data_IF_051322285338
#
_entry.id   IF_051322285338
#
_cell.length_a   1.000
_cell.length_b   1.000
_cell.length_c   1.000
_cell.angle_alpha   90.00
_cell.angle_beta   90.00
_cell.angle_gamma   90.00
#
_symmetry.space_group_name_H-M   'P 1'
#
loop_
_entity.id
_entity.type
_entity.pdbx_description
1 polymer ?
#
# COMPACT_ATOMS: atom_id res chain seq x y z
N UNK A 1 3.18 38.28 8.30
CA UNK A 1 2.54 37.22 9.23
C UNK A 1 2.72 38.21 10.58
N UNK A 2 2.00 38.98 11.10
CA UNK A 2 2.32 39.86 12.08
C UNK A 2 2.23 39.22 13.21
N UNK A 3 2.96 39.58 14.34
CA UNK A 3 3.37 38.63 15.81
C UNK A 3 2.07 39.00 16.22
N UNK A 4 1.20 39.66 16.17
CA UNK A 4 -0.36 40.11 16.31
C UNK A 4 -1.33 39.04 15.94
N UNK A 5 -0.86 38.26 15.23
CA UNK A 5 -1.84 37.59 14.12
C UNK A 5 -1.83 36.16 14.77
N UNK A 6 -0.85 36.39 16.08
CA UNK A 6 -0.79 35.16 17.06
C UNK A 6 -1.20 34.67 18.52
N UNK A 7 -1.75 35.81 18.89
CA UNK A 7 -2.48 35.94 20.23
C UNK A 7 -4.21 35.33 20.28
N UNK A 8 -4.65 34.76 21.27
CA UNK A 8 -6.01 33.92 21.67
C UNK A 8 -6.95 35.72 22.06
N UNK A 9 -8.02 35.88 21.60
CA UNK A 9 -9.24 36.87 22.34
C UNK A 9 -9.67 36.11 23.61
N UNK A 10 -10.04 36.52 24.31
CA UNK A 10 -10.77 36.30 25.51
C UNK A 10 -11.55 37.10 25.43
N UNK A 11 -12.48 37.06 25.99
CA UNK A 11 -13.82 37.79 26.52
C UNK A 11 -14.12 38.15 28.14
N UNK A 12 -13.69 38.62 29.15
CA UNK A 12 -13.74 38.94 30.41
C UNK A 12 -14.74 38.38 31.24
N UNK A 13 -16.27 38.27 30.30
CA UNK A 13 -16.95 38.48 31.04
C UNK A 13 -17.66 36.53 30.82
N UNK A 14 -17.12 36.07 30.03
CA UNK A 14 -17.44 34.83 29.41
C UNK A 14 -16.31 33.86 28.98
N UNK A 15 -15.40 33.77 30.27
CA UNK A 15 -14.30 32.80 30.26
C UNK A 15 -14.19 31.42 29.42
N UNK A 16 -15.29 30.84 29.69
CA UNK A 16 -15.47 29.43 29.61
C UNK A 16 -15.87 29.69 28.02
N UNK A 17 -16.61 30.12 27.67
CA UNK A 17 -16.69 30.47 25.87
C UNK A 17 -15.14 31.20 25.18
N UNK A 18 -14.14 30.57 24.98
CA UNK A 18 -13.05 31.14 23.77
C UNK A 18 -13.57 30.89 22.76
N UNK A 19 -13.87 32.50 22.12
CA UNK A 19 -14.58 32.69 20.73
C UNK A 19 -13.53 32.58 19.91
N UNK A 20 -13.10 31.20 19.32
CA UNK A 20 -12.49 30.76 18.18
C UNK A 20 -13.55 31.80 16.95
N UNK A 21 -13.27 32.88 17.10
CA UNK A 21 -13.87 34.10 15.87
C UNK A 21 -12.62 33.74 15.37
N UNK A 22 -13.05 33.75 13.87
CA UNK A 22 -11.93 34.35 12.98
C UNK A 22 -11.63 35.68 12.66
N UNK A 23 -10.64 36.23 13.22
CA UNK A 23 -10.29 37.42 13.01
C UNK A 23 -11.15 38.27 13.29
N UNK A 24 -11.22 38.61 15.15
CA UNK A 24 -11.45 39.94 15.72
C UNK A 24 -10.23 41.09 15.23
N UNK A 25 -10.25 41.59 14.06
CA UNK A 25 -9.08 42.29 14.06
C UNK A 25 -8.83 43.27 14.89
N UNK A 26 -7.73 43.47 15.55
CA UNK A 26 -7.02 44.80 16.52
C UNK A 26 -7.96 46.15 16.05
N UNK A 27 -8.01 46.63 17.10
CA UNK A 27 -8.39 47.70 16.46
C UNK A 27 -7.56 48.56 16.12
N UNK A 28 -7.53 49.43 14.93
CA UNK A 28 -5.97 49.93 14.52
C UNK A 28 -5.64 51.01 15.22
N UNK A 29 -6.14 51.54 16.39
CA UNK A 29 -5.52 52.62 16.88
C UNK A 29 -4.89 51.88 18.36
N UNK A 30 -5.38 50.89 18.53
CA UNK A 30 -4.42 49.96 19.39
C UNK A 30 -2.88 49.47 18.84
N UNK A 31 -3.31 48.85 17.51
CA UNK A 31 -2.26 48.37 16.50
C UNK A 31 -1.43 49.33 16.54
N UNK A 32 -1.80 51.07 15.88
CA UNK A 32 -0.79 52.35 15.81
C UNK A 32 -0.05 52.46 17.32
N UNK A 33 -0.76 52.71 18.19
CA UNK A 33 0.20 52.51 19.78
C UNK A 33 1.04 51.89 20.07
N UNK A 34 0.96 50.69 19.74
CA UNK A 34 2.10 49.61 20.20
C UNK A 34 2.59 49.54 19.54
N UNK A 35 2.67 49.67 17.78
CA UNK A 35 3.56 49.79 16.78
C UNK A 35 4.58 51.12 16.46
N UNK A 36 4.01 52.23 17.53
CA UNK A 36 4.42 53.78 17.89
C UNK A 36 5.36 53.37 19.21
N UNK A 37 5.06 52.43 20.17
CA UNK A 37 5.94 52.40 20.94
C UNK A 37 7.23 51.23 20.72
N UNK A 38 7.22 50.56 19.78
CA UNK A 38 8.13 49.91 19.43
C UNK A 38 8.59 49.87 17.99
N UNK A 39 8.44 50.62 17.67
CA UNK A 39 8.99 51.66 16.28
C UNK A 39 10.60 51.95 16.56
N UNK A 40 10.96 52.30 17.83
CA UNK A 40 12.61 53.01 18.14
C UNK A 40 13.11 51.54 18.95
N UNK A 41 13.09 50.44 18.69
CA UNK A 41 13.45 49.13 19.09
C UNK A 41 13.83 47.95 17.52
N UNK A 42 13.93 48.35 16.82
CA UNK A 42 14.37 47.49 15.40
C UNK A 42 15.31 46.47 15.73
N UNK A 43 16.39 46.56 16.30
CA UNK A 43 16.99 44.91 17.36
C UNK A 43 16.29 44.04 17.37
N UNK A 44 15.23 44.26 17.88
CA UNK A 44 14.35 43.01 18.70
C UNK A 44 13.89 42.04 18.39
N UNK A 45 13.50 42.14 16.60
CA UNK A 45 12.68 41.31 16.12
C UNK A 45 13.40 40.24 15.56
N UNK A 46 14.67 40.20 15.24
CA UNK A 46 15.79 39.33 15.31
C UNK A 46 15.73 38.20 16.48
N UNK A 47 15.51 37.46 17.25
CA UNK A 47 16.34 37.04 18.61
C UNK A 47 17.90 36.15 18.02
N UNK A 48 18.86 36.75 19.01
CA UNK A 48 20.28 36.40 19.02
C UNK A 48 20.91 35.27 18.45
N UNK A 49 19.46 34.25 18.67
CA UNK A 49 19.34 32.94 17.61
C UNK A 49 18.69 32.73 16.25
N UNK A 50 19.87 32.31 15.41
CA UNK A 50 19.08 32.03 14.19
C UNK A 50 18.22 30.97 14.30
N UNK A 51 16.99 31.44 13.79
CA UNK A 51 15.27 30.43 14.22
C UNK A 51 14.68 31.14 15.24
N UNK A 52 14.88 31.30 16.38
CA UNK A 52 14.48 32.03 17.81
C UNK A 52 13.40 33.10 17.28
N UNK A 53 12.06 33.43 17.28
CA UNK A 53 11.60 34.33 17.66
C UNK A 53 11.95 35.38 18.84
N UNK A 54 11.21 36.63 18.26
CA UNK A 54 11.67 37.64 20.27
C UNK A 54 11.46 36.84 21.42
N UNK A 55 12.29 37.37 21.89
CA UNK A 55 12.37 37.21 24.08
C UNK A 55 10.85 37.14 24.49
N UNK A 56 10.96 36.07 25.35
CA UNK A 56 10.07 36.21 26.47
C UNK A 56 9.60 37.56 27.03
N UNK A 57 10.66 38.39 26.89
CA UNK A 57 10.33 39.61 27.51
C UNK A 57 9.68 40.36 26.53
N UNK A 58 10.71 40.45 25.17
CA UNK A 58 9.74 41.29 24.28
C UNK A 58 8.15 40.60 23.83
N UNK A 59 7.73 39.76 24.35
CA UNK A 59 6.23 39.07 24.25
C UNK A 59 5.49 39.41 25.62
N UNK A 60 6.39 39.73 26.52
CA UNK A 60 6.04 40.43 27.91
C UNK A 60 5.33 41.49 27.96
N UNK A 61 6.44 42.74 27.35
CA UNK A 61 6.65 44.47 26.77
C UNK A 61 4.94 44.54 25.81
N UNK A 62 4.82 43.51 24.83
CA UNK A 62 4.37 43.71 23.65
C UNK A 62 2.66 43.30 24.79
N UNK A 63 2.78 42.21 25.39
CA UNK A 63 1.44 41.85 25.77
C UNK A 63 0.85 43.12 27.16
N UNK A 64 1.82 43.77 27.58
CA UNK A 64 1.40 44.91 28.49
C UNK A 64 1.20 46.28 27.78
N UNK A 65 2.28 46.08 27.03
CA UNK A 65 1.69 47.23 25.97
C UNK A 65 -0.11 47.17 25.37
N UNK A 66 -0.22 45.85 25.25
CA UNK A 66 -1.58 45.31 24.41
C UNK A 66 -2.48 46.29 25.47
N UNK A 67 -2.09 45.70 27.10
CA UNK A 67 -3.28 45.57 28.27
C UNK A 67 -3.19 47.12 28.56
N UNK A 68 -2.29 47.98 28.48
CA UNK A 68 -2.58 49.29 28.61
C UNK A 68 -3.05 49.95 27.62
N UNK A 69 -3.11 49.77 26.34
CA UNK A 69 -3.77 50.13 25.11
C UNK A 69 -5.57 49.85 25.37
N UNK A 70 -5.82 48.59 25.97
CA UNK A 70 -7.03 47.79 25.62
C UNK A 70 -7.75 48.81 27.09
N UNK A 71 -6.70 49.24 28.41
CA UNK A 71 -7.15 49.46 29.54
C UNK A 71 -8.20 50.47 29.42
N UNK A 72 -7.74 51.40 28.00
CA UNK A 72 -8.78 52.41 27.89
C UNK A 72 -9.53 52.36 26.91
N UNK A 73 -10.06 51.11 26.10
CA UNK A 73 -10.95 50.36 25.66
C UNK A 73 -12.34 49.94 26.52
N UNK A 74 -13.74 50.77 26.09
CA UNK A 74 -14.78 49.95 26.82
C UNK A 74 -15.10 48.54 26.67
N UNK A 75 -14.73 48.07 25.63
CA UNK A 75 -14.65 47.01 25.76
C UNK A 75 -14.11 45.73 26.22
N UNK A 76 -14.65 44.78 27.03
CA UNK A 76 -14.05 43.96 28.60
C UNK A 76 -13.51 42.91 28.12
N UNK A 77 -12.66 43.07 27.27
CA UNK A 77 -11.73 42.25 25.68
C UNK A 77 -10.41 41.83 26.42
N UNK A 78 -9.90 40.77 26.54
CA UNK A 78 -8.56 40.57 27.57
C UNK A 78 -7.73 39.67 26.22
N UNK A 79 -6.67 40.58 25.54
CA UNK A 79 -6.10 39.66 24.37
C UNK A 79 -4.95 39.22 25.37
N UNK A 80 -4.28 37.62 25.16
CA UNK A 80 -3.35 36.88 25.95
C UNK A 80 -2.74 36.18 24.35
N UNK A 81 -1.53 36.52 24.26
CA UNK A 81 -0.80 36.14 23.46
C UNK A 81 -0.95 34.64 23.76
N UNK A 82 -1.31 33.68 22.69
CA UNK A 82 -1.55 32.43 22.46
C UNK A 82 0.16 31.72 23.81
N UNK A 83 0.13 30.58 24.37
CA UNK A 83 1.28 30.12 24.97
C UNK A 83 2.06 29.42 24.32
N UNK A 84 2.02 30.05 22.82
CA UNK A 84 3.01 29.63 21.66
C UNK A 84 4.48 29.78 22.58
N UNK A 85 5.80 28.81 21.96
CA UNK A 85 7.03 29.15 22.60
C UNK A 85 8.04 28.26 21.48
N UNK A 86 9.50 29.15 22.04
CA UNK A 86 10.80 28.45 21.33
C UNK A 86 10.40 27.25 22.13
N UNK A 87 10.81 26.17 21.58
CA UNK A 87 11.48 25.07 21.91
C UNK A 87 12.77 24.64 21.19
N UNK A 88 13.85 23.80 22.16
CA UNK A 88 14.76 23.29 21.30
C UNK A 88 14.11 21.91 20.78
N UNK A 89 14.84 21.69 19.53
CA UNK A 89 14.63 20.22 19.04
C UNK A 89 15.86 19.91 18.45
N UNK A 90 16.42 18.70 18.18
CA UNK A 90 17.41 17.85 17.47
C UNK A 90 17.20 18.19 16.16
N UNK A 91 18.26 18.94 15.77
CA UNK A 91 18.94 19.61 14.12
C UNK A 91 18.62 17.94 13.36
N UNK A 92 18.74 16.49 13.89
CA UNK A 92 18.60 15.48 12.74
C UNK A 92 18.27 14.58 13.91
N UNK A 93 17.25 13.16 13.04
CA UNK A 93 16.60 12.46 14.03
C UNK A 93 17.46 11.45 14.55
N UNK A 94 18.37 11.20 14.04
CA UNK A 94 19.64 10.49 14.55
C UNK A 94 20.46 10.75 15.56
N UNK A 95 19.82 11.77 16.34
CA UNK A 95 20.67 12.04 17.65
C UNK A 95 20.16 10.93 19.06
N UNK A 96 21.08 10.23 19.72
CA UNK A 96 20.88 9.08 20.39
C UNK A 96 19.88 9.74 21.85
N UNK A 97 18.90 9.19 22.10
CA UNK A 97 17.75 9.35 23.26
C UNK A 97 18.24 9.11 24.60
N UNK A 98 18.44 9.52 25.64
CA UNK A 98 18.47 8.96 26.96
C UNK A 98 17.30 8.73 27.23
N UNK A 99 16.73 7.71 28.01
CA UNK A 99 15.74 7.30 28.48
C UNK A 99 14.90 8.40 29.74
N UNK A 100 14.07 8.84 30.28
CA UNK A 100 13.51 9.30 30.77
C UNK A 100 13.57 11.55 30.54
N UNK A 101 14.49 11.46 29.66
CA UNK A 101 14.59 12.94 29.17
C UNK A 101 13.73 13.48 28.56
N UNK A 102 12.86 14.54 28.31
CA UNK A 102 12.11 15.14 27.72
C UNK A 102 13.25 15.78 26.42
N UNK A 103 12.10 15.34 25.00
CA UNK A 103 13.03 15.74 23.78
C UNK A 103 12.68 17.24 23.62
N UNK A 104 11.57 17.65 23.83
CA UNK A 104 11.62 18.96 23.34
C UNK A 104 11.06 20.04 24.78
N UNK A 105 12.07 21.34 25.14
CA UNK A 105 12.25 21.71 26.11
C UNK A 105 12.14 23.01 25.61
N UNK A 106 11.27 23.50 26.56
CA UNK A 106 10.82 24.76 25.77
C UNK A 106 11.63 26.01 26.62
N UNK A 107 11.96 27.17 25.59
CA UNK A 107 13.28 27.93 25.65
C UNK A 107 12.92 29.77 25.89
N UNK A 108 13.60 30.23 26.03
CA UNK A 108 14.01 31.71 26.10
C UNK A 108 14.40 31.88 24.91
N UNK A 109 14.04 33.48 24.28
CA UNK A 109 14.65 33.48 23.45
C UNK A 109 16.46 34.43 22.96
N UNK A 110 17.02 33.87 24.48
CA UNK A 110 18.64 33.52 24.26
C UNK A 110 19.05 31.76 23.96
N UNK A 111 18.00 31.15 23.62
CA UNK A 111 17.57 29.74 23.88
C UNK A 111 17.75 29.23 24.88
N UNK A 112 18.04 29.38 25.99
CA UNK A 112 18.40 28.91 27.40
C UNK A 112 16.86 28.35 27.74
N UNK A 113 16.95 27.54 28.98
CA UNK A 113 15.81 26.33 29.00
C UNK A 113 14.49 27.75 30.43
N UNK A 114 13.47 27.93 29.74
CA UNK A 114 12.99 28.74 30.62
C UNK A 114 12.89 28.17 32.48
N UNK A 115 12.61 26.68 32.42
CA UNK A 115 12.60 25.71 33.68
C UNK A 115 13.89 25.09 33.39
N UNK A 116 14.70 25.43 34.64
CA UNK A 116 16.56 25.05 35.01
C UNK A 116 16.56 23.37 35.46
N UNK A 117 15.01 22.79 36.09
CA UNK A 117 14.98 21.22 35.90
C UNK A 117 15.57 20.67 34.33
N UNK A 118 15.38 21.58 33.63
CA UNK A 118 15.57 20.85 31.91
C UNK A 118 16.37 21.06 31.24
N UNK A 119 17.36 21.71 31.93
CA UNK A 119 18.50 22.18 31.61
C UNK A 119 19.65 21.01 31.78
N UNK A 120 19.81 20.15 30.79
CA UNK A 120 20.51 19.09 30.46
C UNK A 120 21.93 19.50 30.11
N UNK A 121 22.30 21.00 29.62
CA UNK A 121 23.37 21.16 29.28
C UNK A 121 24.27 21.51 29.95
N UNK A 122 23.42 21.93 31.25
CA UNK A 122 24.36 22.73 32.45
C UNK A 122 24.73 21.23 33.15
N UNK A 123 23.33 20.05 33.29
CA UNK A 123 23.77 19.56 34.17
C UNK A 123 25.37 18.24 33.35
N UNK A 124 25.28 18.04 32.45
CA UNK A 124 25.62 17.07 31.56
C UNK A 124 27.39 17.31 31.63
N UNK A 125 27.56 19.28 31.61
CA UNK A 125 28.76 19.39 31.81
C UNK A 125 29.58 20.14 33.45
N UNK A 126 30.66 20.04 33.84
CA UNK A 126 31.15 19.81 34.93
C UNK A 126 31.12 21.27 34.69
N UNK A 127 31.48 22.13 34.38
CA UNK A 127 32.19 23.35 34.74
C UNK A 127 30.87 24.09 34.56
N UNK A 128 29.63 23.65 33.84
CA UNK A 128 28.62 24.71 33.57
C UNK A 128 27.50 24.69 35.27
N UNK A 129 27.93 23.29 35.53
CA UNK A 129 27.13 22.40 36.74
C UNK A 129 27.63 22.96 37.85
N UNK A 130 28.76 23.33 38.04
CA UNK A 130 29.29 23.97 38.86
C UNK A 130 29.12 25.37 39.69
N UNK A 131 28.94 25.87 38.24
CA UNK A 131 28.27 27.15 38.32
C UNK A 131 26.89 27.31 38.26
N UNK A 132 26.08 26.48 37.75
CA UNK A 132 24.43 26.89 38.22
C UNK A 132 24.21 26.06 39.42
N UNK A 133 24.94 25.39 40.33
CA UNK A 133 25.10 24.79 42.04
C UNK A 133 24.85 26.35 42.49
N UNK A 134 26.60 26.65 42.40
CA UNK A 134 26.66 28.04 43.01
C UNK A 134 25.34 29.10 42.68
N UNK A 135 24.76 29.22 41.68
CA UNK A 135 23.45 30.13 41.59
C UNK A 135 22.21 29.61 42.13
N UNK A 136 22.37 28.20 42.82
CA UNK A 136 21.30 27.78 43.35
C UNK A 136 20.25 27.24 42.22
N UNK A 137 20.87 26.92 40.87
CA UNK A 137 19.67 26.46 40.09
C UNK A 137 19.61 24.59 40.35
N UNK A 138 18.28 24.37 40.30
CA UNK A 138 17.79 22.72 40.27
C UNK A 138 18.39 22.36 39.29
N UNK A 139 19.24 21.69 39.04
CA UNK A 139 19.54 20.82 37.65
C UNK A 139 19.01 19.24 37.88
N UNK A 140 18.78 18.71 36.31
CA UNK A 140 18.41 17.34 36.31
C UNK A 140 19.47 16.42 37.11
N UNK A 141 19.56 15.18 37.03
CA UNK A 141 20.73 14.39 37.53
C UNK A 141 21.68 14.19 36.51
N UNK A 142 22.86 13.98 35.65
CA UNK A 142 23.74 14.11 35.23
C UNK A 142 23.16 12.80 34.36
N UNK A 143 23.93 12.55 32.89
CA UNK A 143 23.59 11.01 32.19
C UNK A 143 24.27 10.52 32.76
N UNK A 144 24.17 8.64 33.04
CA UNK A 144 25.00 7.90 33.28
C UNK A 144 26.63 7.73 32.21
N UNK A 145 27.73 7.93 32.58
CA UNK A 145 28.64 7.76 32.04
C UNK A 145 28.53 6.23 30.30
N UNK A 146 28.05 5.57 30.64
CA UNK A 146 27.50 4.49 29.64
C UNK A 146 26.54 4.29 29.02
N UNK A 147 25.60 5.37 29.06
CA UNK A 147 25.14 6.27 27.86
C UNK A 147 25.97 6.96 27.05
N UNK A 148 25.77 7.03 25.69
CA UNK A 148 26.66 8.18 25.17
C UNK A 148 26.21 9.47 25.04
N UNK A 149 26.83 10.20 25.68
CA UNK A 149 26.39 11.43 25.96
C UNK A 149 24.94 12.01 25.54
N UNK A 150 24.34 12.23 26.02
CA UNK A 150 22.94 13.04 25.27
C UNK A 150 23.93 14.37 24.58
N UNK A 151 23.48 14.47 22.99
CA UNK A 151 24.49 15.12 22.00
C UNK A 151 23.08 16.13 21.70
N UNK A 152 22.44 16.21 22.04
CA UNK A 152 21.17 17.06 21.76
C UNK A 152 20.92 18.41 22.33
N UNK A 153 21.21 18.50 23.64
CA UNK A 153 21.50 19.77 24.36
C UNK A 153 22.55 20.58 24.48
N UNK A 154 24.05 19.80 23.38
CA UNK A 154 24.63 20.57 22.88
C UNK A 154 24.39 21.78 21.79
N UNK A 155 24.80 22.34 21.75
CA UNK A 155 24.55 23.72 20.75
C UNK A 155 24.66 23.41 19.48
N UNK A 156 25.62 22.56 19.16
CA UNK A 156 25.73 22.16 17.69
C UNK A 156 24.91 21.00 17.51
N UNK A 157 24.13 20.65 18.27
CA UNK A 157 22.94 19.83 17.79
C UNK A 157 21.87 19.91 18.12
N UNK A 158 21.02 20.94 18.34
CA UNK A 158 19.96 21.32 18.69
C UNK A 158 19.66 22.39 17.57
N UNK A 159 18.28 23.05 17.46
CA UNK A 159 18.15 24.09 16.58
C UNK A 159 16.75 24.82 17.54
N UNK A 160 16.52 25.76 18.10
CA UNK A 160 15.51 26.65 18.42
C UNK A 160 14.38 27.06 17.39
N UNK A 161 13.37 26.27 17.28
CA UNK A 161 11.81 26.46 17.02
C UNK A 161 10.95 26.62 17.47
N UNK A 162 10.01 27.66 16.94
CA UNK A 162 8.91 28.05 17.05
C UNK A 162 7.90 27.07 17.19
N UNK A 163 6.70 26.96 18.09
CA UNK A 163 5.95 25.96 18.69
C UNK A 163 4.66 26.76 18.39
N UNK A 164 3.74 26.96 17.24
CA UNK A 164 2.10 27.61 17.68
C UNK A 164 1.66 26.83 19.20
N UNK A 165 0.57 27.56 19.35
CA UNK A 165 -0.37 27.43 20.55
C UNK A 165 -0.81 26.57 19.94
N UNK A 166 -1.38 25.06 20.73
CA UNK A 166 -2.35 24.25 20.20
C UNK A 166 -2.10 23.50 19.03
N UNK A 167 -0.37 23.24 19.01
CA UNK A 167 -0.23 22.62 17.57
C UNK A 167 -0.59 21.03 17.62
N UNK A 168 -0.71 20.41 18.81
CA UNK A 168 -1.68 18.90 18.73
C UNK A 168 -3.17 18.87 18.33
N UNK A 169 -3.34 19.75 19.04
CA UNK A 169 -4.70 20.12 18.67
C UNK A 169 -5.06 20.61 17.21
N UNK A 170 -4.19 21.37 16.14
CA UNK A 170 -4.55 21.63 15.46
C UNK A 170 -4.17 20.35 13.99
N UNK A 171 -2.67 19.77 14.45
CA UNK A 171 -2.67 18.40 13.44
C UNK A 171 -3.51 17.53 13.65
N UNK A 172 -3.89 17.23 15.07
CA UNK A 172 -5.20 16.46 14.94
C UNK A 172 -6.58 16.69 14.30
N UNK A 173 -7.10 17.93 14.09
CA UNK A 173 -7.65 18.83 13.59
C UNK A 173 -7.53 18.15 12.04
N UNK A 174 -6.01 18.58 11.34
CA UNK A 174 -5.68 18.57 10.14
C UNK A 174 -5.55 16.83 9.95
N UNK A 175 -5.29 16.06 10.69
CA UNK A 175 -5.53 14.62 10.49
C UNK A 175 -7.06 14.00 10.10
N UNK A 176 -7.91 14.72 11.20
CA UNK A 176 -9.48 14.18 11.51
C UNK A 176 -10.10 14.53 10.19
N UNK A 177 -9.68 16.06 9.46
CA UNK A 177 -10.12 16.21 8.41
C UNK A 177 -9.61 15.58 7.35
N UNK A 178 -8.26 15.35 7.08
CA UNK A 178 -7.88 14.23 5.76
C UNK A 178 -8.89 12.75 6.34
N UNK A 179 -8.70 12.35 6.80
CA UNK A 179 -9.83 11.48 7.16
C UNK A 179 -11.22 11.05 7.04
N UNK A 180 -11.99 12.37 7.54
CA UNK A 180 -13.22 12.83 6.85
C UNK A 180 -12.70 12.63 5.55
N UNK A 181 -12.02 13.43 4.71
CA UNK A 181 -12.35 13.22 3.73
C UNK A 181 -12.26 12.48 2.80
N UNK A 182 -11.26 11.44 2.79
CA UNK A 182 -11.04 10.04 2.47
C UNK A 182 -12.54 9.26 2.63
N UNK A 183 -12.96 9.30 3.67
CA UNK A 183 -14.09 8.55 4.02
C UNK A 183 -15.28 9.28 3.23
N UNK A 184 -15.75 10.61 3.15
CA UNK A 184 -16.62 11.26 2.22
C UNK A 184 -16.57 10.84 0.80
N UNK A 185 -14.75 10.82 0.42
CA UNK A 185 -14.61 10.70 -0.80
C UNK A 185 -14.98 9.25 -1.35
N UNK A 186 -14.51 8.37 -0.69
CA UNK A 186 -14.52 6.94 -0.85
C UNK A 186 -16.25 6.36 -0.89
N UNK A 187 -16.62 7.27 0.32
CA UNK A 187 -18.24 6.49 0.34
C UNK A 187 -19.04 7.14 -0.59
N UNK A 188 -19.03 8.66 -1.03
CA UNK A 188 -19.67 9.71 -2.24
C UNK A 188 -19.14 8.35 -3.13
N UNK A 189 -17.71 8.23 -3.89
CA UNK A 189 -17.31 6.94 -5.33
C UNK A 189 -18.48 6.12 -4.81
N UNK A 190 -18.81 5.56 -3.74
CA UNK A 190 -19.16 3.72 -4.10
C UNK A 190 -20.80 4.60 -4.10
N UNK A 191 -21.12 5.32 -3.53
CA UNK A 191 -22.65 5.37 -3.61
C UNK A 191 -23.02 5.80 -5.13
N UNK A 192 -22.43 6.65 -5.98
CA UNK A 192 -22.62 7.54 -6.63
C UNK A 192 -22.10 5.95 -8.45
N UNK A 193 -20.81 5.25 -7.89
CA UNK A 193 -20.59 4.44 -8.72
C UNK A 193 -22.14 2.94 -9.03
N UNK A 194 -22.27 2.85 -7.71
CA UNK A 194 -23.98 2.24 -7.57
C UNK A 194 -25.17 2.37 -8.47
N UNK A 195 -24.95 3.94 -8.00
CA UNK A 195 -26.76 4.61 -8.49
C UNK A 195 -25.92 4.91 -10.23
N UNK A 196 -24.92 5.45 -10.92
CA UNK A 196 -24.72 5.07 -12.33
C UNK A 196 -24.70 3.51 -12.95
N UNK A 197 -24.12 2.51 -12.24
CA UNK A 197 -24.53 1.18 -12.43
C UNK A 197 -25.85 1.02 -12.71
N UNK A 198 -26.43 1.06 -11.69
CA UNK A 198 -27.77 0.51 -11.84
C UNK A 198 -28.64 1.05 -12.98
N UNK A 199 -28.72 2.53 -13.44
CA UNK A 199 -28.97 3.01 -14.21
C UNK A 199 -28.64 2.71 -15.48
N UNK A 200 -27.18 2.64 -15.76
CA UNK A 200 -26.55 1.90 -17.00
C UNK A 200 -27.24 0.48 -17.49
N UNK A 201 -27.53 -0.34 -16.18
CA UNK A 201 -27.73 -1.95 -16.37
C UNK A 201 -29.04 -1.74 -16.70
N UNK A 202 -30.16 -1.32 -16.09
CA UNK A 202 -32.07 -0.82 -16.56
C UNK A 202 -32.02 -0.64 -18.00
N UNK A 203 -31.15 0.19 -18.57
CA UNK A 203 -31.06 0.15 -19.95
C UNK A 203 -31.09 -0.98 -20.86
N UNK A 204 -30.28 -1.95 -20.47
CA UNK A 204 -29.32 -2.90 -21.19
C UNK A 204 -30.04 -4.25 -20.96
N UNK A 205 -30.83 -4.23 -19.46
CA UNK A 205 -31.40 -5.52 -19.08
C UNK A 205 -32.35 -5.06 -18.46
N UNK A 206 -33.80 -6.03 -18.36
CA UNK A 206 -34.84 -5.64 -17.06
C UNK A 206 -34.92 -6.55 -15.77
N UNK A 207 -33.68 -7.19 -15.49
CA UNK A 207 -33.78 -8.06 -14.93
C UNK A 207 -33.20 -7.69 -13.20
N UNK A 208 -33.31 -8.70 -12.15
CA UNK A 208 -33.02 -7.89 -10.84
C UNK A 208 -31.55 -8.20 -11.16
N UNK A 209 -30.97 -7.11 -10.45
CA UNK A 209 -29.38 -7.66 -10.38
C UNK A 209 -28.73 -7.80 -9.04
N UNK A 210 -27.44 -8.34 -8.74
CA UNK A 210 -26.72 -8.57 -7.73
C UNK A 210 -25.63 -6.88 -7.61
N UNK A 211 -26.02 -5.73 -6.52
CA UNK A 211 -25.65 -5.02 -6.25
C UNK A 211 -23.95 -4.45 -6.91
N UNK A 212 -23.14 -5.93 -6.77
CA UNK A 212 -21.62 -5.84 -6.77
C UNK A 212 -21.52 -5.86 -8.57
N UNK A 213 -22.91 -6.30 -9.32
CA UNK A 213 -22.37 -5.81 -10.80
C UNK A 213 -22.37 -4.42 -10.89
N UNK A 214 -23.54 -3.54 -10.32
CA UNK A 214 -24.06 -2.37 -10.74
C UNK A 214 -22.46 -1.77 -10.24
N UNK A 215 -21.76 -2.21 -9.23
CA UNK A 215 -21.07 -0.92 -8.24
C UNK A 215 -19.76 -1.23 -9.60
N UNK A 216 -19.18 -2.56 -9.93
CA UNK A 216 -18.28 -2.33 -10.68
C UNK A 216 -18.31 -1.50 -12.33
N UNK A 217 -19.81 -2.23 -13.02
CA UNK A 217 -20.46 -0.99 -13.93
C UNK A 217 -19.88 0.36 -13.70
N UNK A 218 -20.53 0.97 -12.44
CA UNK A 218 -20.38 2.22 -12.16
C UNK A 218 -19.20 2.75 -12.04
N UNK A 219 -18.47 1.82 -11.80
CA UNK A 219 -16.76 2.85 -10.99
C UNK A 219 -15.91 2.30 -12.45
N UNK A 220 -16.59 1.52 -13.07
CA UNK A 220 -15.60 1.82 -14.61
C UNK A 220 -16.08 2.86 -15.41
N UNK A 221 -17.41 3.07 -15.49
CA UNK A 221 -17.82 4.74 -16.41
C UNK A 221 -16.99 5.49 -15.26
N UNK A 222 -16.85 5.28 -13.90
CA UNK A 222 -15.94 6.62 -12.78
C UNK A 222 -14.74 6.51 -13.70
N UNK A 223 -14.03 5.86 -13.57
CA UNK A 223 -12.55 5.76 -14.12
C UNK A 223 -12.40 6.67 -15.53
N UNK A 224 -13.56 5.73 -16.21
CA UNK A 224 -13.49 6.81 -17.91
C UNK A 224 -13.80 7.71 -18.02
N UNK A 225 -14.28 8.24 -17.31
CA UNK A 225 -15.02 9.76 -17.04
C UNK A 225 -13.66 10.37 -16.20
N UNK A 226 -13.29 10.31 -15.45
CA UNK A 226 -12.30 10.52 -14.74
C UNK A 226 -10.65 10.41 -15.05
N UNK A 227 -10.42 9.71 -16.05
CA UNK A 227 -8.98 9.85 -16.99
C UNK A 227 -9.40 10.51 -18.04
N UNK A 228 -10.54 10.48 -19.05
CA UNK A 228 -10.35 11.44 -19.80
C UNK A 228 -10.81 13.08 -19.32
N UNK A 229 -11.49 13.28 -18.22
CA UNK A 229 -11.42 14.65 -17.30
C UNK A 229 -10.07 14.88 -17.49
N UNK A 230 -9.36 14.42 -16.85
CA UNK A 230 -8.10 14.23 -16.58
C UNK A 230 -6.75 14.44 -17.99
N UNK A 231 -7.17 13.51 -19.12
CA UNK A 231 -6.39 13.91 -20.29
C UNK A 231 -6.70 15.10 -21.06
N UNK A 232 -8.09 15.56 -20.74
CA UNK A 232 -8.36 16.35 -21.21
C UNK A 232 -7.79 18.19 -20.92
N UNK A 233 -7.77 17.87 -19.39
CA UNK A 233 -6.93 19.20 -19.06
C UNK A 233 -5.78 19.18 -19.10
N UNK A 234 -4.82 17.97 -18.83
CA UNK A 234 -3.51 18.30 -19.36
C UNK A 234 -3.15 18.37 -20.76
N UNK A 235 -4.01 17.84 -21.55
CA UNK A 235 -4.15 18.30 -23.22
C UNK A 235 -4.37 20.16 -23.05
N UNK A 236 -5.85 20.46 -22.64
CA UNK A 236 -5.55 22.11 -22.80
C UNK A 236 -4.48 22.75 -22.21
N UNK A 237 -3.67 22.37 -21.21
CA UNK A 237 -2.80 22.96 -20.49
C UNK A 237 -1.60 22.87 -21.53
N UNK A 238 -0.84 21.68 -22.37
CA UNK A 238 -0.16 21.66 -23.34
C UNK A 238 -0.58 22.74 -24.38
N UNK A 239 -1.83 22.54 -25.08
CA UNK A 239 -1.99 23.71 -25.70
C UNK A 239 -1.69 24.96 -25.32
N UNK A 240 -2.32 25.30 -23.90
CA UNK A 240 -2.20 27.04 -24.14
C UNK A 240 -0.41 27.73 -23.91
N UNK A 241 0.69 26.10 -23.50
CA UNK A 241 1.52 26.40 -23.38
C UNK A 241 2.72 26.34 -24.68
N UNK A 242 2.37 26.06 -25.76
CA UNK A 242 3.11 25.74 -27.00
C UNK A 242 2.39 26.38 -28.31
N UNK A 243 3.61 26.85 -29.56
CA UNK A 243 3.19 27.62 -30.70
C UNK A 243 3.29 26.39 -31.45
N UNK A 244 2.10 27.03 -32.74
CA UNK A 244 1.24 26.56 -33.33
C UNK A 244 1.63 25.39 -34.25
N UNK A 245 3.02 25.65 -34.66
CA UNK A 245 3.32 25.00 -36.16
C UNK A 245 4.31 23.99 -35.65
N UNK A 246 4.73 23.46 -34.97
CA UNK A 246 5.42 22.13 -34.49
C UNK A 246 4.13 21.33 -33.76
N UNK A 247 3.50 21.90 -33.64
CA UNK A 247 2.27 20.82 -32.38
C UNK A 247 1.42 20.06 -33.47
N UNK A 248 1.46 20.52 -34.65
CA UNK A 248 0.47 19.40 -35.56
C UNK A 248 1.28 17.94 -35.60
N UNK A 249 2.59 17.87 -35.77
CA UNK A 249 3.15 16.41 -36.31
C UNK A 249 3.65 16.14 -34.82
N UNK A 250 3.46 17.07 -33.67
CA UNK A 250 3.84 15.96 -32.48
C UNK A 250 2.65 15.78 -32.12
N UNK A 251 1.41 15.98 -32.25
CA UNK A 251 -0.24 15.11 -31.85
C UNK A 251 -0.59 14.51 -32.78
N UNK A 252 0.10 14.54 -34.13
CA UNK A 252 0.03 12.97 -34.98
C UNK A 252 0.81 12.07 -34.65
N UNK A 253 1.96 12.53 -34.21
CA UNK A 253 2.81 11.33 -33.53
C UNK A 253 2.41 10.88 -32.42
N UNK A 254 2.10 11.68 -31.21
CA UNK A 254 1.33 10.87 -29.65
C UNK A 254 -0.12 10.31 -30.63
N UNK A 255 -1.13 10.98 -31.13
CA UNK A 255 -2.02 9.99 -31.44
C UNK A 255 -1.59 8.66 -32.14
N UNK A 256 -1.14 8.52 -32.71
CA UNK A 256 -0.49 7.24 -33.70
C UNK A 256 0.01 6.50 -32.68
N UNK A 257 0.83 6.95 -31.38
CA UNK A 257 1.46 6.05 -30.47
C UNK A 257 0.34 5.89 -29.28
N UNK A 258 -1.04 6.42 -29.10
CA UNK A 258 -1.67 6.67 -27.86
C UNK A 258 -2.57 5.96 -28.56
N UNK A 259 -2.95 5.52 -30.11
CA UNK A 259 -3.83 4.90 -30.94
C UNK A 259 -3.33 3.42 -30.60
N UNK A 260 -2.37 3.09 -31.06
CA UNK A 260 -1.41 1.95 -31.15
C UNK A 260 -1.45 1.20 -29.55
N UNK A 261 -0.84 2.03 -28.57
CA UNK A 261 -1.11 1.43 -27.17
C UNK A 261 -2.65 1.35 -26.87
N UNK A 262 -3.38 1.83 -27.10
CA UNK A 262 -4.72 2.06 -27.06
C UNK A 262 -5.04 0.48 -27.22
N UNK A 263 -4.51 0.04 -28.97
CA UNK A 263 -5.03 -1.07 -29.56
C UNK A 263 -4.71 -2.37 -28.57
N UNK A 264 -3.37 -2.18 -28.77
CA UNK A 264 -2.35 -3.19 -27.86
C UNK A 264 -2.74 -3.61 -26.86
N UNK A 265 -3.45 -2.64 -25.26
CA UNK A 265 -3.82 -2.69 -25.05
C UNK A 265 -5.51 -3.29 -24.20
N UNK A 266 -6.29 -3.19 -25.30
CA UNK A 266 -7.61 -3.45 -25.46
C UNK A 266 -7.48 -4.44 -25.89
N UNK A 267 -6.53 -5.10 -27.05
CA UNK A 267 -6.40 -6.60 -27.27
C UNK A 267 -5.89 -7.55 -26.37
N UNK A 268 -5.20 -6.97 -25.54
CA UNK A 268 -4.24 -7.91 -24.61
C UNK A 268 -5.36 -8.27 -23.40
N UNK A 269 -6.26 -6.69 -22.84
CA UNK A 269 -6.89 -7.21 -22.03
C UNK A 269 -8.39 -7.99 -22.41
N UNK A 270 -8.75 -7.96 -23.80
CA UNK A 270 -9.92 -8.62 -24.02
C UNK A 270 -9.65 -9.95 -24.33
N UNK A 271 -8.41 -10.46 -24.48
CA UNK A 271 -7.57 -11.61 -24.47
C UNK A 271 -7.31 -12.19 -22.60
N UNK A 272 -6.61 -11.50 -22.31
CA UNK A 272 -6.43 -12.01 -20.86
C UNK A 272 -6.98 -11.83 -20.05
N UNK A 273 -8.09 -10.75 -19.81
CA UNK A 273 -9.02 -10.17 -19.24
C UNK A 273 -10.55 -11.11 -19.18
N UNK A 274 -10.42 -11.15 -20.67
CA UNK A 274 -11.98 -11.53 -21.24
C UNK A 274 -11.79 -13.15 -21.70
N UNK A 275 -11.72 -13.65 -22.35
CA UNK A 275 -11.54 -15.21 -23.25
C UNK A 275 -10.73 -15.86 -21.89
N UNK A 276 -9.22 -15.63 -21.93
CA UNK A 276 -8.61 -16.99 -20.78
C UNK A 276 -9.36 -17.21 -19.61
N UNK A 277 -10.37 -15.79 -18.53
CA UNK A 277 -10.84 -16.24 -17.62
C UNK A 277 -12.36 -16.70 -17.82
N UNK A 278 -12.58 -16.28 -19.18
CA UNK A 278 -14.21 -16.79 -19.50
C UNK A 278 -13.95 -18.74 -19.75
N UNK A 279 -13.06 -18.97 -20.51
CA UNK A 279 -12.68 -20.18 -20.89
C UNK A 279 -12.27 -21.11 -19.75
N UNK A 280 -11.27 -20.32 -19.06
CA UNK A 280 -10.78 -20.92 -17.33
C UNK A 280 -12.16 -21.16 -16.36
N UNK A 281 -13.19 -20.42 -16.37
CA UNK A 281 -14.30 -20.22 -15.60
C UNK A 281 -14.97 -21.21 -15.90
N UNK A 282 -15.59 -21.35 -17.27
CA UNK A 282 -16.20 -22.87 -17.88
C UNK A 282 -15.66 -24.07 -17.02
N UNK A 283 -14.32 -24.27 -17.45
CA UNK A 283 -13.60 -25.36 -16.46
C UNK A 283 -14.25 -25.60 -14.84
N UNK A 284 -14.01 -24.35 -14.24
CA UNK A 284 -14.63 -24.08 -12.98
C UNK A 284 -15.51 -24.91 -13.04
N UNK A 285 -16.60 -24.17 -13.73
CA UNK A 285 -18.28 -24.59 -13.58
C UNK A 285 -18.21 -26.21 -13.91
N UNK A 286 -17.77 -26.60 -15.00
CA UNK A 286 -18.25 -28.22 -15.17
C UNK A 286 -17.40 -29.55 -14.01
N UNK A 287 -16.18 -28.68 -13.20
CA UNK A 287 -15.20 -29.81 -12.52
C UNK A 287 -15.86 -29.33 -11.00
N UNK A 288 -16.36 -28.07 -10.67
CA UNK A 288 -16.53 -27.54 -9.41
C UNK A 288 -18.56 -27.75 -9.12
N UNK A 289 -18.66 -26.60 -9.74
CA UNK A 289 -20.15 -26.43 -9.31
C UNK A 289 -21.25 -27.28 -10.12
N UNK A 290 -20.61 -28.56 -11.24
CA UNK A 290 -21.48 -29.88 -11.35
C UNK A 290 -21.67 -30.31 -10.16
N UNK A 291 -20.17 -30.72 -10.04
CA UNK A 291 -19.99 -31.26 -8.60
C UNK A 291 -21.02 -31.20 -7.29
N UNK A 292 -21.33 -29.67 -7.11
CA UNK A 292 -21.36 -29.07 -5.93
C UNK A 292 -23.48 -28.88 -6.04
N UNK A 293 -23.96 -28.94 -7.34
CA UNK A 293 -25.38 -29.10 -7.43
C UNK A 293 -25.39 -30.23 -7.55
N UNK A 294 -24.88 -31.30 -7.55
CA UNK A 294 -25.16 -33.06 -7.89
C UNK A 294 -24.83 -33.05 -6.35
N UNK A 295 -24.15 -32.58 -5.36
CA UNK A 295 -23.97 -32.90 -3.90
C UNK A 295 -24.91 -32.52 -2.97
N UNK A 296 -25.78 -31.14 -3.61
CA UNK A 296 -26.27 -30.05 -2.69
C UNK A 296 -27.77 -30.92 -2.61
N UNK A 297 -28.48 -31.07 -3.96
CA UNK A 297 -29.41 -32.31 -4.12
C UNK A 297 -30.70 -31.66 -3.32
N UNK A 298 -31.16 -30.44 -2.81
CA UNK A 298 -32.04 -29.74 -2.51
C UNK A 298 -32.33 -28.79 -3.03
N UNK A 299 -34.03 -28.92 -3.56
CA UNK A 299 -34.67 -28.13 -4.20
C UNK A 299 -34.61 -26.30 -4.02
N UNK A 300 -34.40 -26.02 -3.06
CA UNK A 300 -33.71 -24.60 -2.48
C UNK A 300 -32.57 -24.41 -3.34
N UNK A 301 -31.69 -24.82 -3.31
CA UNK A 301 -30.23 -24.73 -3.95
C UNK A 301 -30.59 -24.59 -5.62
N UNK A 302 -31.24 -25.44 -6.40
CA UNK A 302 -31.68 -25.53 -7.70
C UNK A 302 -32.26 -24.15 -8.13
N UNK A 303 -33.03 -23.40 -7.20
CA UNK A 303 -33.56 -22.57 -7.48
C UNK A 303 -32.91 -21.19 -7.38
N UNK A 304 -31.48 -21.52 -6.32
CA UNK A 304 -30.90 -20.15 -6.05
C UNK A 304 -29.93 -20.28 -7.54
N UNK A 305 -29.91 -21.33 -8.19
CA UNK A 305 -28.65 -21.88 -9.52
C UNK A 305 -29.59 -21.26 -10.30
N UNK A 306 -30.65 -21.39 -10.55
CA UNK A 306 -31.22 -20.96 -11.82
C UNK A 306 -31.37 -19.52 -12.17
N UNK A 307 -30.71 -19.73 -13.24
CA UNK A 307 -29.92 -18.12 -14.00
C UNK A 307 -29.90 -18.37 -15.10
N UNK A 308 -30.32 -17.08 -15.89
CA UNK A 308 -30.18 -17.15 -17.45
C UNK A 308 -28.74 -16.66 -17.99
N UNK A 309 -29.03 -17.29 -19.19
CA UNK A 309 -27.51 -17.88 -20.03
C UNK A 309 -26.25 -16.72 -19.54
N UNK A 310 -26.66 -15.48 -19.60
CA UNK A 310 -26.07 -14.47 -19.60
C UNK A 310 -25.87 -14.28 -18.13
N UNK A 311 -26.03 -14.64 -17.37
CA UNK A 311 -26.09 -14.28 -16.07
C UNK A 311 -25.27 -15.68 -15.42
N UNK A 312 -25.29 -16.71 -15.82
CA UNK A 312 -24.23 -17.75 -15.99
C UNK A 312 -22.82 -17.13 -16.66
N UNK A 313 -22.79 -16.92 -17.81
CA UNK A 313 -21.44 -16.29 -19.11
C UNK A 313 -21.05 -15.24 -17.54
N UNK A 314 -21.53 -14.38 -17.40
CA UNK A 314 -21.38 -13.01 -16.74
C UNK A 314 -20.24 -13.47 -15.20
N UNK A 315 -21.06 -14.88 -14.57
CA UNK A 315 -20.54 -15.28 -13.26
C UNK A 315 -19.38 -15.89 -13.61
N UNK A 316 -19.67 -17.05 -14.80
CA UNK A 316 -18.19 -17.66 -14.75
C UNK A 316 -17.06 -17.00 -15.55
N UNK A 317 -17.04 -16.06 -16.35
CA UNK A 317 -16.09 -15.06 -16.37
C UNK A 317 -15.90 -14.31 -15.28
N UNK A 318 -16.35 -13.66 -14.55
CA UNK A 318 -16.12 -13.44 -13.24
C UNK A 318 -15.14 -14.51 -12.32
N UNK A 319 -15.64 -15.25 -12.17
CA UNK A 319 -14.99 -16.70 -11.19
C UNK A 319 -13.52 -16.62 -11.86
N UNK A 320 -14.08 -16.93 -13.52
CA UNK A 320 -12.90 -17.09 -13.89
C UNK A 320 -11.00 -15.71 -13.89
N UNK A 321 -11.88 -14.82 -13.85
CA UNK A 321 -11.38 -13.39 -13.64
C UNK A 321 -10.16 -13.60 -12.69
N UNK A 322 -11.42 -13.69 -11.22
CA UNK A 322 -10.85 -14.59 -9.89
C UNK A 322 -9.71 -15.45 -9.54
N UNK A 323 -9.65 -16.33 -10.39
CA UNK A 323 -8.70 -17.44 -10.30
C UNK A 323 -7.83 -17.22 -11.13
N UNK A 324 -7.69 -16.11 -12.51
CA UNK A 324 -6.50 -16.33 -12.78
C UNK A 324 -5.78 -15.26 -12.05
N UNK A 325 -6.37 -14.03 -11.51
CA UNK A 325 -5.66 -13.43 -10.90
C UNK A 325 -5.04 -13.91 -9.16
N UNK A 326 -5.48 -15.22 -8.68
CA UNK A 326 -5.07 -15.80 -7.47
C UNK A 326 -3.78 -16.51 -8.07
N UNK A 327 -4.03 -17.40 -9.42
CA UNK A 327 -3.11 -17.56 -10.12
C UNK A 327 -1.82 -16.98 -10.35
N UNK A 328 -2.00 -15.82 -11.01
CA UNK A 328 -0.81 -14.80 -10.98
C UNK A 328 -0.26 -13.93 -10.09
N UNK A 329 -1.07 -13.90 -9.05
CA UNK A 329 -0.82 -13.45 -7.60
C UNK A 329 0.37 -14.61 -7.03
N UNK A 330 -0.12 -15.89 -7.17
CA UNK A 330 1.18 -17.01 -6.41
C UNK A 330 2.17 -17.52 -7.73
N UNK A 331 1.84 -17.12 -9.20
CA UNK A 331 3.41 -16.91 -9.70
C UNK A 331 4.44 -15.73 -9.37
N UNK A 332 3.73 -14.67 -8.51
CA UNK A 332 4.61 -13.53 -8.58
C UNK A 332 4.88 -13.94 -7.30
N UNK A 333 4.48 -14.58 -6.13
CA UNK A 333 5.02 -15.13 -5.41
C UNK A 333 6.25 -15.85 -4.98
N UNK A 334 6.18 -16.59 -6.33
CA UNK A 334 7.18 -17.89 -6.85
C UNK A 334 8.03 -17.40 -8.16
N UNK A 335 8.75 -16.38 -8.16
CA UNK A 335 9.73 -16.20 -9.07
C UNK A 335 10.58 -17.08 -9.77
N UNK A 336 10.88 -17.54 -9.68
CA UNK A 336 11.99 -18.56 -10.04
C UNK A 336 11.25 -19.55 -10.93
N UNK A 337 9.57 -19.23 -11.16
CA UNK A 337 8.73 -20.55 -12.29
C UNK A 337 9.38 -19.44 -13.42
N UNK A 338 10.01 -20.23 -14.73
CA UNK A 338 9.91 -19.41 -16.51
C UNK A 338 8.90 -18.55 -16.75
N UNK A 339 7.84 -18.98 -16.20
CA UNK A 339 6.81 -18.02 -16.83
C UNK A 339 6.54 -16.85 -16.55
N UNK A 340 6.88 -16.70 -15.12
CA UNK A 340 7.46 -14.98 -14.62
C UNK A 340 8.08 -13.91 -15.43
N UNK A 341 9.12 -14.80 -15.55
CA UNK A 341 10.34 -14.09 -15.80
C UNK A 341 9.91 -13.63 -17.93
N UNK A 342 9.10 -14.73 -18.40
CA UNK A 342 8.71 -14.63 -19.86
C UNK A 342 7.50 -13.55 -19.62
N UNK A 343 6.31 -13.54 -18.81
CA UNK A 343 5.42 -12.69 -18.84
C UNK A 343 6.26 -10.79 -18.54
N UNK A 344 6.60 -11.15 -17.56
CA UNK A 344 7.89 -9.85 -17.37
C UNK A 344 8.23 -8.98 -18.51
N UNK A 345 9.23 -9.90 -19.32
CA UNK A 345 9.69 -9.29 -20.45
C UNK A 345 8.72 -9.13 -21.54
N UNK A 346 7.53 -9.61 -21.60
CA UNK A 346 6.24 -9.37 -22.57
C UNK A 346 5.80 -8.24 -22.45
N UNK A 347 5.45 -7.69 -21.19
CA UNK A 347 5.05 -6.63 -21.03
C UNK A 347 5.21 -5.45 -20.16
N UNK A 348 7.20 -5.64 -19.84
CA UNK A 348 7.86 -4.79 -19.60
C UNK A 348 7.52 -3.26 -20.78
N UNK A 349 7.52 -2.32 -20.21
CA UNK A 349 7.31 -1.14 -21.25
C UNK A 349 6.21 -0.38 -21.22
N UNK A 350 5.98 0.68 -21.65
CA UNK A 350 4.46 1.30 -22.52
C UNK A 350 3.53 0.55 -23.11
N UNK A 351 1.92 0.62 -23.29
CA UNK A 351 1.20 -0.19 -24.18
C UNK A 351 1.97 -0.82 -25.80
N UNK A 352 2.09 0.12 -26.15
CA UNK A 352 2.76 0.27 -27.76
C UNK A 352 3.56 -0.39 -27.90
N UNK A 353 4.44 -0.68 -27.09
CA UNK A 353 6.20 -1.72 -27.15
C UNK A 353 5.84 -3.22 -26.81
N UNK A 354 4.64 -3.63 -26.19
CA UNK A 354 4.05 -4.51 -26.29
C UNK A 354 4.21 -5.49 -27.02
N UNK A 355 4.68 -6.97 -27.35
CA UNK A 355 4.73 -8.05 -28.20
C UNK A 355 3.25 -8.86 -28.26
N UNK A 356 1.91 -8.30 -28.64
CA UNK A 356 0.77 -8.83 -27.81
C UNK A 356 0.49 -10.18 -29.35
N UNK A 357 1.00 -10.28 -30.37
CA UNK A 357 0.85 -11.28 -31.27
C UNK A 357 2.11 -12.70 -30.85
N UNK A 358 2.70 -12.42 -29.98
CA UNK A 358 3.66 -13.07 -29.40
C UNK A 358 2.83 -13.92 -28.04
N UNK A 359 2.52 -12.92 -27.11
CA UNK A 359 1.93 -13.24 -26.08
C UNK A 359 0.68 -14.07 -26.24
N UNK A 360 -0.20 -13.63 -26.79
CA UNK A 360 -1.51 -14.49 -27.58
C UNK A 360 -1.04 -15.78 -27.94
N UNK A 361 -0.01 -15.96 -28.94
CA UNK A 361 0.23 -17.25 -29.20
C UNK A 361 0.82 -18.19 -28.18
N UNK A 362 2.05 -17.56 -27.92
CA UNK A 362 2.62 -18.57 -26.71
C UNK A 362 2.43 -18.67 -25.55
N UNK A 363 0.81 -17.87 -25.08
CA UNK A 363 0.44 -17.96 -23.16
C UNK A 363 -1.15 -17.91 -23.83
N UNK A 364 -2.00 -17.30 -24.52
CA UNK A 364 -3.09 -17.47 -24.12
C UNK A 364 -3.86 -18.26 -25.09
N UNK A 365 -2.93 -18.72 -26.13
CA UNK A 365 -3.67 -19.83 -27.04
C UNK A 365 -3.65 -21.26 -26.25
N UNK A 366 -2.54 -21.93 -25.79
CA UNK A 366 -2.18 -23.07 -24.92
C UNK A 366 -3.06 -23.37 -24.01
N UNK A 367 -2.98 -21.82 -23.32
CA UNK A 367 -3.92 -22.20 -21.75
C UNK A 367 -5.40 -22.00 -22.45
N UNK A 368 -6.04 -21.61 -23.17
CA UNK A 368 -7.39 -21.64 -23.75
C UNK A 368 -7.51 -22.92 -24.59
N UNK A 369 -6.42 -23.34 -25.16
CA UNK A 369 -6.77 -24.77 -25.80
C UNK A 369 -6.94 -26.27 -24.76
N UNK A 370 -5.96 -25.87 -23.72
CA UNK A 370 -5.73 -27.06 -22.70
C UNK A 370 -7.22 -26.58 -21.75
N UNK A 371 -7.33 -25.50 -21.53
CA UNK A 371 -9.11 -25.28 -21.10
C UNK A 371 -10.22 -25.74 -21.62
N UNK A 372 -9.93 -25.58 -22.86
CA UNK A 372 -11.54 -26.33 -23.53
C UNK A 372 -10.91 -27.78 -23.68
N UNK A 373 -9.94 -28.23 -24.06
CA UNK A 373 -9.60 -29.38 -23.92
C UNK A 373 -10.20 -30.55 -22.46
N UNK A 374 -9.99 -29.65 -21.52
CA UNK A 374 -10.02 -30.27 -20.31
C UNK A 374 -11.89 -30.56 -19.65
N UNK A 375 -12.25 -28.94 -20.21
CA UNK A 375 -13.82 -28.92 -20.26
C UNK A 375 -14.43 -29.94 -20.97
N UNK A 376 -13.99 -30.04 -22.39
CA UNK A 376 -14.69 -31.28 -23.22
C UNK A 376 -14.64 -32.51 -22.57
N UNK A 377 -13.16 -32.75 -21.75
CA UNK A 377 -13.20 -33.92 -21.51
C UNK A 377 -14.46 -34.79 -20.67
N UNK A 378 -15.12 -34.22 -19.60
CA UNK A 378 -16.37 -34.49 -18.99
C UNK A 378 -17.17 -35.48 -20.11
N UNK A 379 -17.43 -34.29 -20.82
CA UNK A 379 -18.46 -34.30 -21.85
C UNK A 379 -18.38 -35.26 -22.70
N UNK A 380 -16.99 -35.53 -23.15
CA UNK A 380 -17.23 -36.99 -24.51
C UNK A 380 -16.86 -38.21 -23.46
N UNK A 381 -16.56 -38.19 -22.36
CA UNK A 381 -16.28 -39.73 -21.39
C UNK A 381 -18.09 -39.51 -20.98
N UNK A 382 -19.26 -38.76 -21.10
CA UNK A 382 -20.39 -38.75 -20.65
C UNK A 382 -21.34 -39.22 -22.00
N UNK A 383 -20.48 -38.45 -23.26
CA UNK A 383 -20.85 -39.67 -24.60
C UNK A 383 -20.50 -40.44 -24.58
N UNK A 384 -19.54 -41.15 -24.15
CA UNK A 384 -19.44 -42.88 -24.68
C UNK A 384 -19.78 -43.51 -23.51
N UNK A 385 -20.61 -43.13 -22.40
CA UNK A 385 -21.31 -43.89 -21.12
C UNK A 385 -22.73 -43.83 -22.10
N UNK A 386 -23.32 -42.72 -22.17
CA UNK A 386 -24.50 -42.69 -22.80
C UNK A 386 -24.73 -43.80 -24.37
N UNK A 387 -23.78 -43.76 -25.23
CA UNK A 387 -23.55 -44.25 -26.02
C UNK A 387 -23.40 -45.99 -25.63
N UNK A 388 -22.50 -46.31 -24.88
CA UNK A 388 -22.42 -47.77 -24.29
C UNK A 388 -24.10 -48.05 -23.69
N UNK A 389 -24.29 -47.21 -23.47
CA UNK A 389 -26.10 -47.70 -22.53
C UNK A 389 -27.02 -47.84 -23.43
N UNK A 390 -26.63 -47.19 -24.62
CA UNK A 390 -27.75 -47.35 -25.52
C UNK A 390 -28.79 -45.97 -25.56
N UNK A 391 -28.32 -45.16 -24.69
CA UNK A 391 -29.34 -43.48 -24.50
C UNK A 391 -28.65 -42.48 -25.41
N UNK A 392 -27.46 -42.51 -26.36
CA UNK A 392 -27.32 -41.41 -27.08
C UNK A 392 -28.14 -40.91 -27.88
N UNK A 393 -28.82 -39.97 -27.67
CA UNK A 393 -29.59 -39.02 -28.49
C UNK A 393 -29.20 -37.71 -28.15
N UNK A 394 -29.31 -37.08 -28.95
CA UNK A 394 -29.59 -35.44 -29.64
C UNK A 394 -29.82 -34.72 -28.43
N UNK A 395 -31.17 -34.84 -27.81
CA UNK A 395 -31.50 -34.74 -26.47
C UNK A 395 -31.19 -34.75 -25.38
N UNK A 396 -30.44 -35.29 -25.41
CA UNK A 396 -30.07 -36.03 -24.17
C UNK A 396 -28.69 -35.40 -23.78
N UNK A 397 -27.49 -35.46 -25.09
CA UNK A 397 -26.52 -34.23 -24.72
C UNK A 397 -26.80 -33.21 -24.66
N UNK A 398 -27.59 -32.14 -25.21
CA UNK A 398 -28.39 -31.19 -24.90
C UNK A 398 -28.65 -30.59 -23.83
N UNK A 399 -29.24 -31.59 -23.17
CA UNK A 399 -29.60 -31.30 -22.09
C UNK A 399 -28.45 -31.66 -20.92
N UNK A 400 -27.57 -32.33 -21.60
CA UNK A 400 -25.54 -32.18 -20.47
C UNK A 400 -25.04 -31.21 -20.86
N UNK A 401 -25.36 -30.74 -21.83
CA UNK A 401 -24.48 -29.20 -22.04
C UNK A 401 -25.17 -28.43 -22.01
N UNK A 402 -26.65 -27.95 -21.10
CA UNK A 402 -27.42 -27.19 -20.36
C UNK A 402 -27.11 -27.26 -18.77
N UNK A 403 -26.31 -28.33 -18.65
CA UNK A 403 -26.22 -28.67 -17.28
C UNK A 403 -27.68 -29.19 -16.36
N UNK A 404 -28.78 -29.60 -16.84
CA UNK A 404 -29.79 -30.19 -16.93
C UNK A 404 -29.99 -31.03 -16.17
N UNK A 405 -29.15 -32.51 -16.85
CA UNK A 405 -29.26 -33.46 -16.05
C UNK A 405 -27.67 -33.89 -16.13
N UNK A 406 -27.47 -33.94 -14.54
CA UNK A 406 -26.72 -33.72 -13.90
C UNK A 406 -25.43 -34.91 -13.52
N UNK A 407 -26.69 -36.34 -13.28
CA UNK A 407 -25.74 -37.42 -12.94
C UNK A 407 -24.88 -38.37 -13.64
N UNK A 408 -25.29 -38.33 -15.21
CA UNK A 408 -23.94 -38.78 -16.29
C UNK A 408 -22.71 -37.97 -16.24
N UNK A 409 -22.96 -36.49 -16.00
CA UNK A 409 -21.89 -35.40 -16.25
C UNK A 409 -21.30 -35.39 -15.11
N UNK A 410 -21.79 -35.63 -13.92
CA UNK A 410 -20.87 -35.91 -12.74
C UNK A 410 -20.33 -37.09 -12.35
N UNK A 411 -21.05 -38.10 -12.96
CA UNK A 411 -20.16 -39.30 -12.94
C UNK A 411 -18.75 -39.27 -13.58
N UNK A 412 -19.27 -38.53 -14.81
CA UNK A 412 -18.01 -38.14 -15.98
C UNK A 412 -16.97 -37.60 -15.18
N UNK A 413 -17.23 -36.58 -14.88
CA UNK A 413 -16.22 -35.86 -13.87
C UNK A 413 -15.59 -36.00 -12.58
N UNK A 414 -16.33 -37.07 -11.71
CA UNK A 414 -15.74 -37.91 -11.05
C UNK A 414 -14.89 -38.99 -11.25
N UNK A 415 -15.09 -39.84 -12.57
CA UNK A 415 -13.91 -40.26 -13.31
C UNK A 415 -12.94 -39.96 -13.76
N UNK A 416 -13.46 -39.00 -14.81
CA UNK A 416 -12.04 -37.60 -14.91
C UNK A 416 -11.08 -37.90 -14.03
N UNK A 417 -11.60 -36.31 -13.20
CA UNK A 417 -11.42 -36.33 -11.14
C UNK A 417 -9.95 -37.51 -10.99
N UNK A 418 -10.78 -38.86 -10.59
CA UNK A 418 -10.37 -39.96 -10.50
C UNK A 418 -9.04 -40.45 -10.73
N UNK A 419 -9.01 -40.52 -12.33
CA UNK A 419 -8.39 -40.98 -13.06
C UNK A 419 -7.10 -40.07 -12.79
N UNK A 420 -7.30 -39.25 -13.02
CA UNK A 420 -6.23 -38.00 -12.76
C UNK A 420 -5.02 -37.78 -11.29
N UNK A 421 -5.82 -37.94 -10.38
CA UNK A 421 -5.30 -38.23 -9.08
C UNK A 421 -4.61 -39.47 -8.74
N UNK A 422 -5.12 -40.75 -9.39
CA UNK A 422 -4.77 -41.75 -9.12
C UNK A 422 -3.73 -41.64 -10.46
N UNK A 423 -2.85 -41.31 -11.90
CA UNK A 423 -2.13 -40.92 -12.19
C UNK A 423 -0.82 -39.97 -12.12
N UNK A 424 -1.61 -38.83 -11.09
CA UNK A 424 -0.55 -38.54 -10.05
C UNK A 424 0.07 -38.99 -8.68
N UNK A 425 -1.01 -39.56 -8.24
CA UNK A 425 -0.25 -39.97 -7.02
C UNK A 425 0.25 -41.70 -7.51
N UNK A 426 0.65 -42.01 -8.50
CA UNK A 426 1.62 -43.20 -8.89
C UNK A 426 2.68 -42.62 -9.63
N UNK A 427 2.45 -41.08 -9.98
CA UNK A 427 3.98 -39.86 -10.84
C UNK A 427 4.85 -40.05 -9.80
N UNK A 428 3.92 -39.74 -8.80
CA UNK A 428 4.79 -39.21 -7.51
C UNK A 428 5.06 -40.44 -6.64
N UNK A 429 4.95 -41.54 -6.45
CA UNK A 429 4.88 -42.71 -6.15
C UNK A 429 6.51 -43.11 -6.68
N UNK A 430 6.06 -43.57 -7.83
CA UNK A 430 7.45 -43.24 -8.76
C UNK A 430 8.62 -42.78 -8.61
N UNK A 431 8.14 -40.90 -8.47
CA UNK A 431 9.18 -40.36 -8.46
C UNK A 431 10.01 -40.36 -6.81
N UNK A 432 9.02 -40.65 -5.44
CA UNK A 432 9.80 -41.22 -4.39
C UNK A 432 10.84 -42.58 -4.55
N UNK A 433 10.14 -42.82 -5.29
CA UNK A 433 11.14 -44.52 -5.42
C UNK A 433 12.85 -44.35 -5.94
N UNK A 434 12.48 -43.66 -6.71
CA UNK A 434 13.51 -43.68 -7.69
C UNK A 434 14.46 -42.64 -6.63
N UNK A 435 14.05 -41.69 -5.80
CA UNK A 435 14.88 -41.30 -4.79
C UNK A 435 15.34 -41.93 -3.73
N UNK A 436 14.30 -43.00 -3.06
CA UNK A 436 14.49 -43.82 -2.12
C UNK A 436 15.28 -44.39 -2.88
N UNK A 437 15.38 -45.55 -3.71
CA UNK A 437 16.52 -46.27 -4.33
C UNK A 437 17.82 -45.63 -5.01
N UNK A 438 17.74 -44.38 -5.54
CA UNK A 438 19.35 -43.65 -5.07
C UNK A 438 20.01 -43.84 -3.76
N UNK A 439 19.15 -43.44 -2.99
CA UNK A 439 19.38 -43.00 -1.57
C UNK A 439 19.96 -44.55 -1.00
N UNK A 440 19.10 -45.56 -1.29
CA UNK A 440 19.58 -46.53 -0.74
C UNK A 440 20.94 -47.19 -1.38
N UNK A 441 21.21 -47.18 -2.77
CA UNK A 441 22.26 -47.39 -3.50
C UNK A 441 23.76 -46.40 -2.97
N UNK A 442 23.50 -45.21 -2.83
CA UNK A 442 24.57 -44.12 -2.33
C UNK A 442 24.76 -45.11 -0.89
N UNK A 443 24.08 -45.47 -0.13
CA UNK A 443 24.47 -46.21 1.39
C UNK A 443 25.23 -47.20 1.15
N UNK A 444 24.36 -48.56 0.44
CA UNK A 444 25.27 -49.37 0.16
C UNK A 444 26.63 -49.24 -0.71
N UNK A 445 26.76 -48.55 -1.42
CA UNK A 445 28.20 -47.97 -2.05
C UNK A 445 28.90 -47.55 -0.56
N UNK A 446 28.33 -46.81 0.21
CA UNK A 446 29.37 -46.01 1.23
C UNK A 446 29.85 -47.31 2.26
N UNK A 447 28.99 -47.82 2.30
CA UNK A 447 28.94 -49.08 3.77
C UNK A 447 30.19 -50.27 2.75
N UNK A 448 29.71 -50.12 0.95
CA UNK A 448 31.12 -50.95 0.52
C UNK A 448 32.52 -50.34 0.33
N UNK A 449 32.54 -49.25 0.40
CA UNK A 449 33.93 -48.41 0.54
C UNK A 449 34.38 -48.55 2.20
N UNK A 450 33.67 -48.21 3.22
CA UNK A 450 33.73 -48.69 4.69
C UNK A 450 34.52 -49.85 4.30
N UNK A 451 33.98 -50.79 4.05
CA UNK A 451 34.30 -52.01 4.36
C UNK A 451 35.69 -52.35 3.56
N UNK A 452 36.31 -52.11 2.23
CA UNK A 452 37.06 -52.28 1.36
C UNK A 452 38.14 -51.10 2.25
N UNK A 453 38.24 -50.39 2.85
CA UNK A 453 38.98 -48.84 3.35
C UNK A 453 39.74 -50.03 4.88
N UNK A 454 38.69 -51.02 5.33
CA UNK A 454 39.05 -51.86 6.27
C UNK A 454 39.80 -53.49 6.12
N UNK A 455 39.58 -53.66 5.01
CA UNK A 455 40.32 -55.09 4.04
C UNK A 455 41.56 -54.43 3.77
N UNK A 456 41.91 -53.31 3.37
CA UNK A 456 43.43 -53.03 3.07
C UNK A 456 44.14 -53.30 4.63
N UNK A 457 44.76 -54.10 4.73
CA UNK A 457 45.35 -54.23 5.95
C UNK A 457 46.68 -52.85 6.40
N UNK A 458 46.78 -52.74 7.47
CA UNK A 458 47.67 -52.17 8.42
C UNK A 458 49.29 -52.55 7.76
N UNK A 459 49.38 -54.05 7.02
CA UNK A 459 50.70 -54.26 6.03
C UNK A 459 51.11 -53.87 5.65
N UNK A 460 50.52 -52.51 5.05
CA UNK A 460 51.41 -51.18 4.33
C UNK A 460 52.03 -50.04 5.42
N UNK A 461 51.73 -49.87 6.45
CA UNK A 461 52.04 -49.03 7.12
C UNK A 461 53.27 -49.21 8.54
N UNK A 462 52.93 -50.81 8.26
CA UNK A 462 54.24 -51.43 9.40
C UNK A 462 55.39 -51.94 8.17
N UNK A 463 55.77 -51.60 7.31
CA UNK A 463 56.23 -52.23 6.65
C UNK A 463 57.04 -51.31 5.70
N UNK A 464 56.40 -49.96 5.57
CA UNK A 464 57.00 -48.41 5.11
C UNK A 464 57.59 -47.91 6.38
N UNK A 465 57.31 -48.50 7.63
CA UNK A 465 58.40 -47.60 9.10
C UNK A 465 59.64 -48.49 9.68
N UNK A 466 59.51 -49.18 8.63
CA UNK A 466 60.73 -50.18 8.87
C UNK A 466 62.00 -50.08 7.81
N UNK A 467 61.84 -49.01 6.44
CA UNK A 467 62.70 -49.13 5.65
C UNK A 467 62.86 -47.64 5.45
N UNK A 468 63.12 -46.50 6.23
CA UNK A 468 64.26 -45.78 5.45
C UNK A 468 64.28 -44.36 6.86
N UNK A 469 65.25 -44.68 8.00
CA UNK A 469 65.76 -43.88 8.41
C UNK A 469 67.47 -43.65 7.70
N UNK A 470 67.78 -42.33 6.85
CA UNK A 470 68.80 -42.24 6.82
C UNK A 470 69.46 -41.04 8.03
N UNK A 471 70.73 -41.35 8.75
CA UNK A 471 71.04 -40.92 9.55
C UNK A 471 71.86 -39.68 8.72
N UNK A 472 71.66 -38.44 8.28
CA UNK A 472 73.01 -37.14 8.23
C UNK A 472 72.79 -36.44 8.41
N UNK A 473 72.58 -35.83 9.88
CA UNK A 473 74.03 -34.29 9.74
C UNK A 473 73.45 -33.24 9.07
#
# INVERSE_FOLDING_TARGET
RSIVDEGEWTLRRMPWLPVLAPRLWMPTDVVERVFNEFDAVDEARAGPVPGALPTHEYYVQLQCAIDAALAQNPLQVTFTLGSGGNFRVPTVDTVPVVPGRIMLVQVDGHGRPVNSRYDYEAADDVDLRDAAEREGRVLPPPAPESSYRDRRFRREHYTVVYVPPGLRARMCGVLAMGWLAVAVLSSSTLVLSLIIGRRAYARISNLPMHDMYALSIGLLVLLIVAVLVFRLATFLHNVAANSRAEWTRELRRRAVLAWTAAWKAALTAAVFFGAVPAVYGLVVEVYFVVLLRHMAASPEVEVAFERTMLQAMAHNWMFGVLHVWVGLSLLRVFPALWWSRQLERLFTGPPHTWHVGRSILVFALPLIGVSVATAALPFAVAACIMWYRGELTADAMLRAFRLVDLDVLALSVKAVLGTVLIVAATWQACLLYRKWSQSARDRAYLVGHQLHNLDEPAENISAETTADVPLAV
#
